data_IF_594038959966
#
_entry.id   IF_594038959966
#
_cell.length_a   1.000
_cell.length_b   1.000
_cell.length_c   1.000
_cell.angle_alpha   90.00
_cell.angle_beta   90.00
_cell.angle_gamma   90.00
#
_symmetry.space_group_name_H-M   'P 1'
#
loop_
_entity.id
_entity.type
_entity.pdbx_description
1 polymer ?
#
# COMPACT_ATOMS: atom_id res chain seq x y z
N UNK A 1 8.94 29.82 7.14
CA UNK A 1 7.88 28.33 6.83
C UNK A 1 6.86 28.19 7.89
N UNK A 2 7.06 27.92 9.01
CA UNK A 2 6.10 27.50 10.47
C UNK A 2 5.08 28.94 10.59
N UNK A 3 5.48 30.32 10.75
CA UNK A 3 4.66 30.78 10.34
C UNK A 3 3.42 31.26 9.51
N UNK A 4 3.75 30.78 8.20
CA UNK A 4 2.60 30.15 7.22
C UNK A 4 2.07 29.70 7.37
N UNK A 5 2.07 28.33 8.09
CA UNK A 5 1.40 27.12 8.20
C UNK A 5 0.44 27.68 8.93
N UNK A 6 0.75 28.42 10.06
CA UNK A 6 0.30 28.65 11.39
C UNK A 6 -1.01 30.27 10.76
N UNK A 7 -0.71 31.18 9.86
CA UNK A 7 -1.68 31.81 9.48
C UNK A 7 -2.74 31.25 8.68
N UNK A 8 -2.65 29.81 7.98
CA UNK A 8 -3.49 29.41 7.09
C UNK A 8 -4.19 28.15 7.81
N UNK A 9 -3.77 27.78 8.68
CA UNK A 9 -4.49 26.78 9.97
C UNK A 9 -3.90 25.40 9.92
N UNK A 10 -3.38 25.36 8.48
CA UNK A 10 -2.56 24.02 7.87
C UNK A 10 -1.41 23.47 8.75
N UNK A 11 -1.63 22.33 8.60
CA UNK A 11 -0.12 21.35 9.27
C UNK A 11 0.54 20.83 8.27
N UNK A 12 1.82 20.65 8.10
CA UNK A 12 2.62 19.88 7.15
C UNK A 12 2.39 18.34 7.43
N UNK A 13 2.16 17.80 8.43
CA UNK A 13 2.10 17.16 8.68
C UNK A 13 0.61 15.70 7.99
N UNK A 14 -0.25 16.75 7.85
CA UNK A 14 -1.54 16.10 7.58
C UNK A 14 -1.55 14.96 6.31
N UNK A 15 -0.57 14.29 5.71
CA UNK A 15 -0.30 13.28 5.19
C UNK A 15 -0.14 12.41 5.86
N UNK A 16 0.59 12.33 7.18
CA UNK A 16 0.93 11.54 7.99
C UNK A 16 0.11 10.95 8.62
N UNK A 17 -1.03 11.66 8.93
CA UNK A 17 -2.25 11.08 9.63
C UNK A 17 -2.71 9.92 8.89
N UNK A 18 -2.57 9.81 7.37
CA UNK A 18 -3.14 8.42 6.73
C UNK A 18 -1.81 7.38 7.23
N UNK A 19 -1.09 7.51 6.88
CA UNK A 19 0.24 6.34 7.02
C UNK A 19 0.06 5.90 8.81
N UNK A 20 -0.13 6.66 9.89
CA UNK A 20 -0.48 6.45 10.82
C UNK A 20 -1.66 5.52 11.34
N UNK A 21 -2.47 5.55 10.91
CA UNK A 21 -3.61 4.93 10.72
C UNK A 21 -3.65 3.42 10.06
N UNK A 22 -2.84 3.56 8.42
CA UNK A 22 -2.99 2.27 7.51
C UNK A 22 -1.46 1.09 8.07
N UNK A 23 -0.66 1.72 9.16
CA UNK A 23 0.56 1.51 9.59
C UNK A 23 0.11 0.14 10.74
N UNK A 24 -0.44 0.61 11.86
CA UNK A 24 -1.19 -0.46 12.51
C UNK A 24 -1.86 -1.78 11.47
N UNK A 25 -2.97 -1.31 10.70
CA UNK A 25 -3.51 -2.64 9.82
C UNK A 25 -2.93 -3.03 9.08
N UNK A 26 -1.49 -2.34 8.04
CA UNK A 26 -0.46 -3.72 7.70
C UNK A 26 0.18 -4.85 8.37
N UNK A 27 0.22 -4.05 9.35
CA UNK A 27 1.11 -5.10 10.42
C UNK A 27 0.42 -6.09 11.07
N UNK A 28 -0.70 -6.31 11.29
CA UNK A 28 -1.55 -6.81 12.02
C UNK A 28 -1.64 -8.27 10.57
N UNK A 29 -2.36 -7.57 9.48
CA UNK A 29 -2.68 -8.56 8.31
C UNK A 29 -0.79 -9.32 8.05
N UNK A 30 0.24 -8.26 7.80
CA UNK A 30 1.76 -9.14 7.70
C UNK A 30 1.75 -10.26 8.71
N UNK A 31 1.85 -9.82 9.68
CA UNK A 31 2.30 -10.94 11.42
C UNK A 31 0.95 -12.24 11.20
N UNK A 32 -0.14 -11.55 11.15
CA UNK A 32 -1.53 -13.14 10.64
C UNK A 32 -1.04 -14.14 9.47
N UNK A 33 -0.95 -13.56 8.61
CA UNK A 33 -0.65 -14.22 6.81
C UNK A 33 1.28 -14.53 7.53
N UNK A 34 2.10 -13.83 8.12
CA UNK A 34 3.16 -14.89 8.37
C UNK A 34 3.09 -16.00 9.10
N UNK A 35 2.03 -15.72 9.85
CA UNK A 35 1.92 -17.08 11.06
C UNK A 35 1.30 -17.95 10.32
N UNK A 36 0.40 -17.83 9.56
CA UNK A 36 -0.73 -18.42 8.72
C UNK A 36 0.09 -19.76 7.65
N UNK A 37 1.70 -18.65 7.48
CA UNK A 37 2.16 -19.53 6.29
C UNK A 37 2.96 -20.37 6.70
N UNK A 38 3.07 -20.06 8.16
CA UNK A 38 4.55 -21.33 8.87
C UNK A 38 3.08 -22.25 9.39
N UNK A 39 2.20 -22.17 9.78
CA UNK A 39 1.78 -23.51 10.58
C UNK A 39 0.39 -23.98 9.11
N UNK A 40 0.33 -23.54 8.10
CA UNK A 40 -0.52 -24.17 7.32
C UNK A 40 -0.11 -24.15 6.40
N UNK A 41 0.10 -26.25 5.92
CA UNK A 41 0.80 -26.92 5.49
C UNK A 41 -0.08 -26.75 3.49
N UNK A 42 -1.07 -26.37 3.60
CA UNK A 42 -2.04 -26.28 2.25
C UNK A 42 -1.23 -25.03 1.84
N UNK A 43 -0.60 -24.41 1.93
CA UNK A 43 0.32 -22.91 1.31
C UNK A 43 1.54 -23.59 0.70
N UNK A 44 1.57 -24.73 1.03
CA UNK A 44 2.87 -25.05 -0.07
C UNK A 44 2.82 -25.39 -1.75
N UNK A 45 1.53 -26.05 -1.32
CA UNK A 45 1.07 -26.74 -3.10
C UNK A 45 -0.32 -26.30 -3.04
N UNK A 46 -0.76 -24.73 -2.27
CA UNK A 46 -2.30 -24.50 -3.42
C UNK A 46 -1.74 -23.15 -4.03
N UNK A 47 -0.97 -22.78 -4.76
CA UNK A 47 -0.28 -21.98 -5.52
C UNK A 47 -1.04 -22.09 -6.92
N UNK A 48 -1.01 -21.04 -8.30
CA UNK A 48 -1.15 -20.66 -9.34
C UNK A 48 -0.11 -20.39 -10.44
N UNK A 49 -0.73 -20.83 -11.54
CA UNK A 49 0.53 -20.32 -12.73
C UNK A 49 1.99 -20.62 -11.88
N UNK A 50 2.79 -19.12 -11.45
CA UNK A 50 4.44 -19.06 -11.48
C UNK A 50 4.51 -19.06 -9.48
N UNK A 51 3.71 -19.16 -8.90
CA UNK A 51 3.82 -18.98 -7.93
C UNK A 51 2.81 -20.20 -7.17
N UNK A 52 3.53 -21.50 -6.97
CA UNK A 52 2.92 -22.76 -6.27
C UNK A 52 2.98 -22.56 -4.75
N UNK A 53 4.40 -22.45 -4.43
CA UNK A 53 4.36 -22.31 -3.11
C UNK A 53 4.25 -21.08 -2.33
N UNK A 54 3.00 -20.45 -1.51
CA UNK A 54 2.78 -19.06 -1.17
C UNK A 54 3.55 -19.04 0.27
N UNK A 55 4.26 -19.76 0.98
CA UNK A 55 5.20 -20.04 2.20
C UNK A 55 6.72 -19.09 2.00
N UNK A 56 6.82 -18.86 0.44
CA UNK A 56 8.34 -18.37 -0.17
C UNK A 56 7.94 -17.17 -0.64
N UNK A 57 8.73 -16.04 -0.49
CA UNK A 57 8.76 -15.10 -0.95
C UNK A 57 8.51 -15.29 -2.79
N UNK A 58 7.92 -14.59 -3.48
CA UNK A 58 7.83 -14.68 -4.71
C UNK A 58 9.14 -14.45 -5.71
N UNK A 59 9.64 -15.67 -5.75
CA UNK A 59 10.91 -16.12 -6.78
C UNK A 59 11.03 -15.12 -8.16
N UNK A 60 9.95 -15.10 -9.20
CA UNK A 60 10.10 -14.11 -10.15
C UNK A 60 9.94 -12.60 -9.83
N UNK A 61 9.71 -12.39 -9.01
CA UNK A 61 9.07 -10.58 -8.29
C UNK A 61 7.94 -9.91 -9.19
N UNK A 62 7.08 -10.75 -9.38
CA UNK A 62 6.16 -10.64 -10.11
C UNK A 62 4.94 -9.64 -9.71
N UNK A 63 5.06 -9.83 -8.41
CA UNK A 63 4.03 -9.05 -7.05
C UNK A 63 4.47 -8.07 -7.05
N UNK A 64 5.85 -7.99 -6.19
CA UNK A 64 6.32 -6.39 -6.08
C UNK A 64 6.68 -5.50 -7.69
N UNK A 65 6.68 -5.82 -8.17
CA UNK A 65 6.77 -5.09 -9.77
C UNK A 65 5.40 -4.38 -10.12
N UNK A 66 4.17 -5.57 -9.90
CA UNK A 66 2.61 -5.37 -10.16
C UNK A 66 2.38 -4.45 -9.01
N UNK A 67 2.59 -4.92 -8.03
CA UNK A 67 2.39 -3.86 -6.66
C UNK A 67 2.88 -2.33 -6.83
N UNK A 68 4.45 -2.22 -7.30
CA UNK A 68 5.09 -1.36 -7.79
C UNK A 68 4.14 -0.07 -8.64
N UNK A 69 3.31 -0.72 -9.97
CA UNK A 69 2.70 -0.60 -11.03
C UNK A 69 1.55 0.02 -10.88
N UNK A 70 0.69 -0.70 -9.80
CA UNK A 70 -0.15 -0.42 -9.65
C UNK A 70 -0.55 1.02 -8.75
N UNK A 71 0.39 1.17 -7.71
CA UNK A 71 0.81 2.10 -6.95
C UNK A 71 0.99 3.56 -7.82
N UNK A 72 1.70 3.45 -8.40
CA UNK A 72 2.09 4.59 -9.90
C UNK A 72 0.72 4.45 -10.24
N UNK A 73 0.26 3.90 -11.48
CA UNK A 73 -1.29 4.08 -12.22
C UNK A 73 -2.03 4.82 -10.77
N UNK A 74 -2.31 4.45 -9.62
CA UNK A 74 -3.21 5.49 -8.10
C UNK A 74 -2.85 6.31 -7.97
N UNK A 75 -1.47 6.99 -8.27
CA UNK A 75 -1.14 8.39 -7.92
C UNK A 75 -1.29 9.55 -8.90
N UNK A 76 -1.32 8.74 -10.31
CA UNK A 76 -1.22 9.61 -11.42
C UNK A 76 -2.96 9.69 -11.78
N UNK A 77 -3.66 8.86 -11.13
CA UNK A 77 -5.13 8.75 -11.71
C UNK A 77 -5.52 9.85 -10.80
N UNK A 78 -5.27 9.69 -9.52
CA UNK A 78 -5.91 10.30 -8.06
C UNK A 78 -5.37 11.75 -8.28
N UNK A 79 -4.13 12.21 -8.55
CA UNK A 79 -3.40 13.63 -9.34
C UNK A 79 -4.56 14.12 -10.04
N UNK A 80 -4.52 13.36 -10.95
CA UNK A 80 -5.30 13.71 -12.43
C UNK A 80 -6.52 13.84 -11.92
N UNK A 81 -7.42 13.48 -11.29
CA UNK A 81 -8.89 13.44 -11.06
C UNK A 81 -8.88 14.33 -9.87
N UNK A 82 -8.32 15.04 -8.50
CA UNK A 82 -7.89 16.02 -8.05
C UNK A 82 -7.83 17.06 -8.71
N UNK A 83 -6.97 17.69 -9.70
CA UNK A 83 -7.21 18.12 -10.33
C UNK A 83 -8.50 18.86 -11.17
N UNK A 84 -8.84 17.73 -11.51
CA UNK A 84 -10.15 18.04 -12.57
C UNK A 84 -11.13 18.41 -11.71
N UNK A 85 -11.53 17.83 -10.35
CA UNK A 85 -12.63 18.54 -9.63
C UNK A 85 -12.03 19.89 -8.93
N UNK A 86 -11.08 20.07 -8.64
CA UNK A 86 -10.58 21.48 -8.71
C UNK A 86 -10.98 22.04 -9.33
N UNK A 87 -10.22 21.78 -10.73
CA UNK A 87 -10.45 22.88 -12.19
C UNK A 87 -11.97 23.11 -12.53
N UNK A 88 -12.77 22.37 -12.39
CA UNK A 88 -14.08 22.27 -12.59
C UNK A 88 -15.27 22.98 -11.95
N UNK A 89 -14.42 23.07 -10.35
CA UNK A 89 -15.68 24.08 -8.97
C UNK A 89 -15.43 25.32 -9.44
#
# INVERSE_FOLDING_TARGET
>A
MIAFYCRYGVTPFTPLKGVLIVAPVFCCFFFAIKNMAENVASFKDGGTLWFTDLTTPDSMYIFPILTALTFWITVEVSHLFGIYYICFQ
#
